data_IF_056439951498
#
_entry.id   IF_056439951498
#
_cell.length_a   1.000
_cell.length_b   1.000
_cell.length_c   1.000
_cell.angle_alpha   90.00
_cell.angle_beta   90.00
_cell.angle_gamma   90.00
#
_symmetry.space_group_name_H-M   'P 1'
#
loop_
_entity.id
_entity.type
_entity.pdbx_description
1 polymer ?
#
# COMPACT_ATOMS: atom_id res chain seq x y z
N UNK A 1 -5.13 18.51 2.56
CA UNK A 1 -5.90 18.71 0.53
C UNK A 1 -5.66 16.83 0.34
N UNK A 2 -5.89 16.76 -1.23
CA UNK A 2 -6.00 15.23 -1.42
C UNK A 2 -4.72 15.62 -2.40
N UNK A 3 -3.53 14.08 -1.97
CA UNK A 3 -2.47 14.44 -2.62
C UNK A 3 -2.48 13.87 -4.08
N UNK A 4 -1.88 14.55 -5.05
CA UNK A 4 -2.10 14.83 -6.69
C UNK A 4 -0.40 12.85 -6.78
N UNK A 5 -1.32 12.17 -7.61
CA UNK A 5 -0.83 10.72 -7.78
C UNK A 5 0.01 11.40 -8.74
N UNK A 6 1.44 11.21 -8.71
CA UNK A 6 2.77 11.91 -9.71
C UNK A 6 2.61 9.83 -10.99
N UNK A 7 2.82 8.88 -10.00
CA UNK A 7 2.80 7.57 -11.15
C UNK A 7 2.19 6.60 -10.05
N UNK A 8 1.59 5.92 -10.60
CA UNK A 8 0.68 5.12 -10.40
C UNK A 8 1.19 3.23 -10.31
N UNK A 9 0.81 2.89 -9.31
CA UNK A 9 1.40 1.69 -9.09
C UNK A 9 1.18 0.40 -10.18
N UNK A 10 2.22 -0.48 -10.70
CA UNK A 10 1.70 -1.42 -11.93
C UNK A 10 1.02 -2.10 -11.05
N UNK A 11 0.68 -2.97 -9.60
CA UNK A 11 -0.04 -3.70 -9.39
C UNK A 11 -0.94 -2.93 -7.89
N UNK A 12 -2.42 -3.49 -7.74
CA UNK A 12 -3.05 -2.49 -7.21
C UNK A 12 -3.59 -3.37 -6.44
N UNK A 13 -3.54 -4.89 -6.43
CA UNK A 13 -4.12 -5.83 -5.63
C UNK A 13 -3.90 -5.68 -3.86
N UNK A 14 -5.26 -5.60 -3.03
CA UNK A 14 -4.63 -6.03 -1.53
C UNK A 14 -4.20 -7.58 -1.63
N UNK A 15 -4.62 -8.59 -2.28
CA UNK A 15 -4.79 -10.08 -2.21
C UNK A 15 -4.36 -10.68 -3.75
N UNK A 16 -3.17 -11.95 -3.20
CA UNK A 16 -2.88 -12.09 -4.97
C UNK A 16 -4.60 -12.54 -5.54
N UNK A 17 -4.89 -13.13 -6.76
CA UNK A 17 -5.24 -13.55 -7.65
C UNK A 17 -5.38 -15.63 -7.12
N UNK A 18 -4.35 -15.95 -7.13
CA UNK A 18 -4.04 -17.09 -6.70
C UNK A 18 -4.50 -17.16 -5.51
N UNK A 19 -4.50 -16.67 -4.05
CA UNK A 19 -4.94 -16.86 -3.09
C UNK A 19 -6.18 -16.38 -3.06
N UNK A 20 -6.94 -15.42 -3.49
CA UNK A 20 -8.17 -15.17 -3.62
C UNK A 20 -8.91 -16.46 -4.77
N UNK A 21 -8.84 -16.81 -5.36
CA UNK A 21 -9.19 -18.02 -6.30
C UNK A 21 -10.03 -19.80 -5.49
N UNK A 22 -8.39 -19.45 -4.25
CA UNK A 22 -8.00 -21.12 -3.38
C UNK A 22 -8.91 -20.39 -2.17
N UNK A 23 -9.01 -19.45 -2.14
CA UNK A 23 -10.02 -18.89 -0.98
C UNK A 23 -11.58 -19.00 -1.00
N UNK A 24 -11.87 -18.69 -2.38
CA UNK A 24 -13.41 -19.13 -3.03
C UNK A 24 -13.30 -20.42 -3.36
N UNK A 25 -12.74 -21.57 -3.38
CA UNK A 25 -12.87 -23.06 -4.04
C UNK A 25 -12.52 -23.02 -5.94
N UNK A 26 -12.11 -21.96 -6.02
CA UNK A 26 -12.40 -21.88 -7.73
C UNK A 26 -11.15 -22.49 -8.47
N UNK A 27 -11.06 -23.29 -9.19
CA UNK A 27 -10.40 -24.46 -9.94
C UNK A 27 -10.55 -23.44 -11.67
N UNK A 28 -9.47 -23.50 -12.24
CA UNK A 28 -8.95 -23.06 -14.02
C UNK A 28 -9.30 -21.58 -13.98
N UNK A 29 -9.10 -20.83 -15.32
CA UNK A 29 -8.69 -19.39 -15.42
C UNK A 29 -10.45 -18.79 -15.89
N UNK A 30 -11.61 -19.41 -15.98
CA UNK A 30 -13.23 -19.20 -16.15
C UNK A 30 -13.67 -18.05 -15.77
N UNK A 31 -12.97 -17.85 -14.12
CA UNK A 31 -13.67 -16.45 -13.62
C UNK A 31 -12.62 -15.71 -12.85
N UNK A 32 -11.52 -15.61 -13.54
CA UNK A 32 -10.47 -15.15 -13.13
C UNK A 32 -10.62 -13.67 -13.20
N UNK A 33 -11.18 -12.81 -14.67
CA UNK A 33 -11.82 -11.38 -14.74
C UNK A 33 -12.51 -10.82 -14.00
N UNK A 34 -13.55 -12.25 -13.34
CA UNK A 34 -14.59 -12.00 -12.03
C UNK A 34 -14.28 -11.36 -11.02
N UNK A 35 -13.40 -12.54 -10.47
CA UNK A 35 -12.68 -12.42 -9.47
C UNK A 35 -11.54 -11.02 -9.08
N UNK A 36 -10.80 -10.77 -10.37
CA UNK A 36 -10.10 -9.50 -10.35
C UNK A 36 -11.25 -8.30 -10.53
N UNK A 37 -12.07 -8.13 -10.79
CA UNK A 37 -13.20 -6.79 -10.64
C UNK A 37 -13.85 -7.00 -9.45
N UNK A 38 -14.11 -7.94 -8.77
CA UNK A 38 -14.24 -7.60 -7.05
C UNK A 38 -13.00 -7.70 -6.04
N UNK A 39 -11.71 -8.29 -6.61
CA UNK A 39 -10.61 -7.40 -6.06
C UNK A 39 -10.57 -5.97 -5.36
N UNK A 40 -10.44 -5.37 -7.21
CA UNK A 40 -10.47 -3.58 -7.48
C UNK A 40 -11.94 -2.92 -6.83
N UNK A 41 -13.18 -3.91 -6.28
CA UNK A 41 -14.35 -3.21 -5.76
C UNK A 41 -13.72 -3.10 -3.99
N UNK A 42 -13.07 -4.51 -4.09
CA UNK A 42 -13.15 -4.44 -2.37
C UNK A 42 -12.17 -3.35 -1.91
N UNK A 43 -11.07 -2.97 -2.75
CA UNK A 43 -9.98 -2.08 -2.60
C UNK A 43 -10.69 -1.13 -2.41
N UNK A 44 -11.60 -0.80 -3.47
CA UNK A 44 -12.32 0.96 -3.38
C UNK A 44 -13.29 1.35 -1.90
N UNK A 45 -14.06 -0.04 -1.91
CA UNK A 45 -14.41 -0.21 -0.31
C UNK A 45 -13.29 0.64 1.04
N UNK A 46 -12.29 -0.31 0.86
CA UNK A 46 -11.63 -0.52 2.05
C UNK A 46 -10.71 1.58 1.81
N UNK A 47 -10.65 1.63 0.59
CA UNK A 47 -9.90 3.03 0.22
C UNK A 47 -11.40 4.38 0.72
N UNK A 48 -12.47 3.98 0.28
CA UNK A 48 -13.65 4.86 0.96
C UNK A 48 -13.86 4.46 2.59
N UNK A 49 -13.36 3.27 3.32
CA UNK A 49 -13.78 3.59 4.60
C UNK A 49 -12.49 4.35 5.35
N UNK A 50 -11.11 3.90 4.63
CA UNK A 50 -10.21 4.59 5.45
C UNK A 50 -9.97 5.77 5.37
N UNK A 51 -10.37 6.10 4.25
CA UNK A 51 -10.29 7.61 3.53
C UNK A 51 -8.97 8.07 2.78
N UNK A 52 -8.14 7.31 2.62
CA UNK A 52 -6.78 7.05 1.39
C UNK A 52 -6.74 5.98 0.83
N UNK A 53 -5.33 6.50 0.11
CA UNK A 53 -5.21 5.32 -1.33
C UNK A 53 -4.50 4.26 -0.12
N UNK A 54 -4.65 3.17 -0.51
CA UNK A 54 -4.01 2.06 0.21
C UNK A 54 -2.71 1.67 -0.74
N UNK A 55 -2.49 1.44 -2.20
CA UNK A 55 -1.49 1.08 -2.64
C UNK A 55 -0.38 2.10 -2.75
N UNK A 56 0.95 1.35 -2.56
CA UNK A 56 1.96 2.21 -2.58
C UNK A 56 2.34 2.86 -4.15
N UNK A 57 2.19 4.21 -4.28
CA UNK A 57 2.26 5.16 -5.26
C UNK A 57 2.93 5.93 -5.33
N UNK A 58 3.34 7.00 -6.11
CA UNK A 58 4.41 8.48 -6.09
C UNK A 58 3.55 9.36 -5.56
N UNK A 59 3.92 10.20 -4.96
CA UNK A 59 2.41 11.43 -4.47
C UNK A 59 3.24 13.02 -4.79
N UNK A 60 2.62 13.52 -5.10
CA UNK A 60 3.22 14.96 -4.44
C UNK A 60 2.00 15.59 -3.55
N UNK A 61 2.43 16.65 -2.50
CA UNK A 61 1.34 17.17 -2.09
C UNK A 61 1.47 18.57 -1.57
N UNK A 62 0.89 19.66 -2.02
CA UNK A 62 1.18 21.02 -1.27
C UNK A 62 0.45 21.29 -0.19
N UNK A 63 1.46 21.28 1.14
CA UNK A 63 1.32 21.27 2.28
C UNK A 63 1.09 22.86 2.56
N UNK A 64 0.04 23.48 3.81
CA UNK A 64 0.50 25.00 4.21
C UNK A 64 2.31 24.79 4.94
N UNK A 65 2.39 26.21 4.89
CA UNK A 65 3.88 26.23 5.98
C UNK A 65 3.97 26.79 7.21
N UNK A 66 3.96 25.92 8.14
CA UNK A 66 3.93 26.40 9.28
C UNK A 66 5.69 26.48 10.15
N UNK A 67 5.45 27.47 10.97
CA UNK A 67 6.66 27.08 12.34
C UNK A 67 6.36 25.74 12.95
N UNK A 68 5.73 24.68 12.51
CA UNK A 68 5.93 23.85 13.50
C UNK A 68 7.20 22.67 12.50
N UNK A 69 7.11 21.97 13.41
CA UNK A 69 8.68 20.95 13.09
C UNK A 69 8.33 19.57 12.52
N UNK A 70 6.91 19.57 12.80
CA UNK A 70 6.22 17.83 12.08
C UNK A 70 4.86 18.29 10.98
N UNK A 71 4.99 17.65 10.29
CA UNK A 71 4.19 17.60 9.33
C UNK A 71 3.64 16.51 9.11
N UNK A 72 2.18 15.81 9.13
CA UNK A 72 1.49 14.92 8.71
C UNK A 72 1.48 14.95 7.04
N UNK A 73 1.74 13.83 5.88
CA UNK A 73 1.10 13.16 4.72
C UNK A 73 -0.23 12.51 4.87
N UNK A 74 -0.69 13.00 3.85
CA UNK A 74 -2.09 12.06 3.93
C UNK A 74 -1.87 10.75 3.57
N UNK A 75 -0.55 10.33 3.20
CA UNK A 75 -0.84 8.81 2.58
C UNK A 75 0.16 8.21 3.36
N UNK A 76 0.11 7.36 3.71
CA UNK A 76 1.22 6.66 4.88
C UNK A 76 0.81 4.88 4.33
N UNK A 77 1.07 4.07 4.92
CA UNK A 77 2.95 4.29 5.33
C UNK A 77 3.71 5.06 4.36
N UNK A 78 5.10 5.71 4.53
CA UNK A 78 5.43 6.26 3.64
C UNK A 78 7.35 5.98 3.45
N UNK A 79 7.89 5.61 2.46
CA UNK A 79 9.09 5.45 2.77
C UNK A 79 10.23 6.61 2.67
N UNK A 80 10.55 6.64 4.00
CA UNK A 80 11.52 7.58 4.36
C UNK A 80 12.67 8.14 3.67
N UNK A 81 13.32 7.44 3.07
CA UNK A 81 14.68 8.00 2.07
C UNK A 81 14.10 8.14 0.74
N UNK A 82 12.60 8.01 0.11
CA UNK A 82 12.35 8.64 -0.90
C UNK A 82 10.82 9.75 -0.86
N UNK A 83 11.52 10.90 -0.04
CA UNK A 83 11.03 12.06 0.32
C UNK A 83 11.68 13.41 -0.33
N UNK A 84 11.08 14.33 -0.97
CA UNK A 84 12.00 15.49 -1.42
C UNK A 84 10.33 16.47 -0.87
N UNK A 85 11.25 17.69 -0.79
CA UNK A 85 10.14 18.41 -0.56
C UNK A 85 11.08 20.22 -1.22
N UNK A 86 10.27 20.88 -1.83
CA UNK A 86 10.33 22.32 -2.47
C UNK A 86 9.40 23.10 -1.50
N UNK A 87 10.31 24.73 -1.04
CA UNK A 87 9.78 25.57 -0.58
C UNK A 87 9.99 26.56 -1.50
N UNK A 88 9.01 26.88 -1.88
CA UNK A 88 8.77 28.34 -3.15
C UNK A 88 9.78 27.84 -4.41
N UNK A 89 10.11 27.04 -4.49
CA UNK A 89 11.06 26.17 -5.36
C UNK A 89 12.26 25.78 -5.30
N UNK A 90 12.72 25.75 -4.24
CA UNK A 90 13.92 25.85 -3.27
C UNK A 90 14.20 24.40 -2.71
N UNK A 91 14.98 23.38 -2.62
CA UNK A 91 14.53 22.42 -2.56
C UNK A 91 15.33 22.56 -0.59
N UNK A 92 14.40 21.61 -0.36
CA UNK A 92 14.55 21.80 1.35
C UNK A 92 15.17 20.19 1.73
N UNK A 93 16.60 20.32 2.80
CA UNK A 93 17.39 19.80 2.82
C UNK A 93 17.13 19.33 4.52
N UNK A 94 17.52 18.23 4.92
CA UNK A 94 17.67 17.71 6.25
C UNK A 94 15.58 17.69 7.04
N UNK A 95 15.55 16.80 6.02
CA UNK A 95 14.03 15.77 6.22
C UNK A 95 14.57 14.55 6.83
N UNK A 96 13.30 14.49 7.69
CA UNK A 96 13.47 13.39 8.72
C UNK A 96 12.17 12.50 8.72
N UNK A 97 11.77 11.42 8.30
CA UNK A 97 10.72 11.06 8.56
C UNK A 97 10.94 9.95 10.17
N UNK A 98 9.79 10.48 10.98
CA UNK A 98 10.58 10.29 12.44
C UNK A 98 9.19 8.82 12.41
N UNK A 99 7.77 9.13 11.92
CA UNK A 99 7.26 7.90 12.00
C UNK A 99 6.58 7.72 10.48
N UNK A 100 7.20 6.94 10.07
CA UNK A 100 6.87 6.22 8.24
C UNK A 100 5.80 5.68 8.28
N UNK A 101 5.41 4.63 9.17
CA UNK A 101 4.42 4.22 9.04
C UNK A 101 3.14 5.16 9.36
N UNK A 102 3.16 6.20 10.11
CA UNK A 102 1.93 7.22 9.98
C UNK A 102 2.28 8.29 9.95
N UNK A 103 3.34 8.17 8.65
CA UNK A 103 3.51 9.51 7.26
C UNK A 103 3.84 11.13 8.25
N UNK A 104 4.85 10.64 9.38
CA UNK A 104 4.60 12.08 10.10
C UNK A 104 6.22 12.16 9.43
N UNK A 105 6.46 13.50 9.23
CA UNK A 105 8.15 14.09 8.64
C UNK A 105 8.53 15.20 9.89
N UNK A 106 9.85 15.38 10.18
CA UNK A 106 9.98 16.65 10.97
C UNK A 106 11.95 16.78 10.14
N UNK A 107 11.21 18.54 10.47
CA UNK A 107 12.46 19.27 9.64
C UNK A 107 13.12 19.96 11.29
N UNK A 108 14.21 20.08 11.56
CA UNK A 108 14.59 20.81 12.68
C UNK A 108 14.36 22.43 12.73
N UNK A 109 14.43 22.56 11.43
CA UNK A 109 14.59 23.97 11.31
C UNK A 109 13.09 24.57 11.44
N UNK A 110 11.98 23.51 11.15
CA UNK A 110 10.69 24.07 11.32
C UNK A 110 10.32 24.00 9.78
N UNK A 111 8.92 23.91 9.26
CA UNK A 111 8.53 24.20 7.97
C UNK A 111 8.53 25.29 7.56
N UNK A 112 8.92 26.53 7.92
CA UNK A 112 8.48 27.79 7.79
C UNK A 112 9.71 28.59 7.54
N UNK A 113 9.44 28.74 5.61
CA UNK A 113 10.39 29.83 5.33
C UNK A 113 10.60 31.23 6.09
N UNK A 114 11.68 31.71 6.00
CA UNK A 114 11.50 33.02 6.87
C UNK A 114 10.49 33.71 6.47
N UNK A 115 9.93 34.74 7.56
CA UNK A 115 8.72 35.51 7.86
C UNK A 115 8.80 36.32 6.33
N UNK A 116 8.04 36.32 5.35
CA UNK A 116 7.52 36.84 4.52
C UNK A 116 6.14 37.40 4.73
N UNK A 117 6.04 38.89 4.57
CA UNK A 117 5.00 39.75 5.40
C UNK A 117 3.65 39.62 5.18
N UNK A 118 3.10 40.48 6.21
CA UNK A 118 1.37 39.58 5.69
C UNK A 118 0.71 40.09 4.56
N UNK A 119 1.26 40.66 3.41
CA UNK A 119 1.39 40.69 2.00
C UNK A 119 1.55 39.27 0.96
N UNK A 120 2.92 38.90 1.41
CA UNK A 120 3.51 37.43 0.87
C UNK A 120 2.27 36.47 0.58
N UNK A 121 1.70 35.77 -0.30
CA UNK A 121 1.17 34.52 -0.32
C UNK A 121 2.02 33.59 0.31
N UNK A 122 1.34 32.94 1.60
CA UNK A 122 1.97 31.65 2.23
C UNK A 122 2.60 31.11 0.67
N UNK A 123 4.40 30.72 1.08
CA UNK A 123 4.79 30.11 0.07
C UNK A 123 4.10 28.51 -0.02
N UNK A 124 4.14 28.42 -1.14
CA UNK A 124 3.68 26.85 -1.23
C UNK A 124 4.60 25.86 -0.45
N UNK A 125 4.39 24.69 0.17
CA UNK A 125 5.51 23.70 0.13
C UNK A 125 4.67 22.64 -0.69
N UNK A 126 5.57 22.19 -1.52
CA UNK A 126 5.18 20.64 -1.87
C UNK A 126 6.31 19.47 -1.61
N UNK A 127 5.65 18.42 -1.72
CA UNK A 127 6.64 17.42 -0.93
C UNK A 127 6.04 16.40 -2.29
N UNK A 128 7.04 15.84 -2.11
CA UNK A 128 6.93 14.14 -3.12
C UNK A 128 7.57 13.10 -2.62
N UNK A 129 6.82 12.25 -2.96
CA UNK A 129 7.06 10.85 -1.87
C UNK A 129 6.35 9.82 -2.22
N UNK A 130 6.95 8.62 -2.00
CA UNK A 130 6.52 7.38 -2.00
C UNK A 130 5.53 6.50 -1.03
N UNK A 131 4.73 6.35 -1.23
CA UNK A 131 3.49 6.02 0.15
C UNK A 131 2.68 4.90 -0.48
N UNK A 132 1.87 4.19 0.62
CA UNK A 132 1.20 2.66 0.64
C UNK A 132 1.77 1.58 0.72
N UNK A 133 1.22 0.69 0.51
CA UNK A 133 1.70 -0.79 0.63
C UNK A 133 1.51 -1.47 -0.36
N UNK A 134 2.31 -2.27 -0.45
CA UNK A 134 3.10 -2.92 -1.55
C UNK A 134 1.80 -4.28 -1.50
N UNK A 135 1.64 -4.16 -2.93
CA UNK A 135 0.72 -5.40 -3.33
C UNK A 135 1.61 -6.75 -2.89
N UNK A 136 1.02 -7.77 -2.41
CA UNK A 136 1.79 -8.75 -2.29
C UNK A 136 2.08 -9.41 -3.63
N UNK A 137 1.90 -9.34 -4.83
CA UNK A 137 1.77 -9.91 -5.65
C UNK A 137 3.06 -9.03 -6.29
N UNK A 138 3.16 -8.09 -5.76
CA UNK A 138 4.94 -6.64 -6.44
C UNK A 138 5.94 -7.58 -6.13
N UNK A 139 5.84 -8.44 -4.74
CA UNK A 139 6.68 -8.35 -4.04
C UNK A 139 7.76 -9.93 -4.26
N UNK A 140 8.57 -10.18 -5.09
CA UNK A 140 8.96 -11.40 -5.20
C UNK A 140 10.43 -12.62 -4.12
N UNK A 141 9.79 -13.27 -3.81
CA UNK A 141 10.98 -13.65 -2.77
C UNK A 141 12.07 -14.03 -3.70
N UNK A 142 13.45 -13.79 -2.89
CA UNK A 142 14.65 -13.96 -3.75
C UNK A 142 14.69 -15.49 -4.53
N UNK A 143 15.53 -15.72 -5.50
CA UNK A 143 15.97 -17.26 -5.85
C UNK A 143 17.30 -17.08 -6.79
N UNK A 144 18.24 -18.02 -6.92
CA UNK A 144 19.73 -18.21 -7.64
C UNK A 144 18.39 -17.86 -9.35
N UNK A 145 19.37 -17.72 -10.36
CA UNK A 145 18.48 -17.55 -11.53
C UNK A 145 17.55 -16.76 -12.09
N UNK A 146 17.01 -15.40 -11.48
CA UNK A 146 16.23 -14.65 -11.18
C UNK A 146 16.53 -13.50 -12.58
N UNK A 147 15.80 -12.75 -13.49
CA UNK A 147 16.23 -11.51 -13.86
C UNK A 147 15.60 -10.56 -13.62
N UNK A 148 16.12 -9.81 -12.98
CA UNK A 148 15.39 -8.76 -12.47
C UNK A 148 15.46 -7.19 -13.22
N UNK A 149 14.18 -6.57 -13.01
CA UNK A 149 14.16 -5.19 -13.97
C UNK A 149 14.08 -4.35 -12.74
N UNK A 150 14.82 -3.03 -13.17
CA UNK A 150 14.60 -1.65 -12.10
C UNK A 150 12.59 -1.50 -11.82
N UNK A 151 13.10 -1.10 -10.46
CA UNK A 151 11.22 -0.79 -10.31
C UNK A 151 10.89 -2.18 -9.38
N UNK A 152 11.66 -3.43 -9.63
CA UNK A 152 11.21 -5.25 -8.98
C UNK A 152 11.32 -4.81 -7.90
N UNK A 153 10.68 -5.31 -7.23
CA UNK A 153 10.76 -5.73 -5.76
C UNK A 153 10.68 -6.65 -4.94
N UNK A 154 11.86 -7.32 -4.22
CA UNK A 154 12.53 -8.77 -3.45
C UNK A 154 12.31 -8.24 -2.03
N UNK A 155 12.15 -10.08 -1.53
CA UNK A 155 12.07 -10.24 -0.11
C UNK A 155 13.36 -11.07 0.05
N UNK A 156 13.96 -11.33 0.76
CA UNK A 156 14.76 -12.54 1.57
C UNK A 156 14.24 -13.84 1.08
N UNK A 157 14.65 -14.96 1.21
CA UNK A 157 14.42 -16.23 0.91
C UNK A 157 13.85 -16.40 2.52
N UNK A 158 13.95 -15.77 3.62
CA UNK A 158 13.64 -15.72 4.94
C UNK A 158 13.56 -14.59 5.72
N UNK A 159 12.52 -13.98 6.25
CA UNK A 159 12.32 -12.63 6.57
C UNK A 159 13.03 -12.27 7.93
N UNK A 160 13.88 -13.51 8.52
CA UNK A 160 14.95 -13.12 9.64
C UNK A 160 16.14 -12.85 8.96
N UNK A 161 16.58 -12.77 7.84
CA UNK A 161 17.66 -12.32 6.91
C UNK A 161 17.58 -10.97 7.07
N UNK A 162 16.54 -10.60 6.92
CA UNK A 162 16.40 -8.75 6.49
C UNK A 162 14.79 -8.63 6.60
N UNK A 163 15.09 -7.05 7.80
CA UNK A 163 13.12 -6.98 8.09
C UNK A 163 12.90 -6.07 7.06
N UNK A 164 13.35 -5.38 5.35
CA UNK A 164 13.23 -4.42 4.78
C UNK A 164 12.57 -5.31 3.33
N UNK A 165 12.08 -4.74 2.53
CA UNK A 165 11.95 -5.20 1.40
C UNK A 165 12.45 -4.24 0.51
N UNK A 166 13.36 -5.24 -0.65
CA UNK A 166 14.66 -4.37 -1.50
C UNK A 166 13.64 -3.97 -2.49
N UNK A 167 13.83 -3.10 -3.07
CA UNK A 167 13.81 -2.38 -4.41
C UNK A 167 14.54 -2.39 -5.41
N UNK A 168 14.65 -3.05 -6.47
CA UNK A 168 15.94 -3.20 -7.48
C UNK A 168 15.74 -2.15 -8.30
N UNK A 169 16.96 -0.84 -7.99
CA UNK A 169 17.71 0.20 -8.36
C UNK A 169 18.14 0.46 -9.46
N UNK A 170 18.99 -0.92 -9.76
CA UNK A 170 19.69 -1.43 -11.13
C UNK A 170 19.07 -2.65 -11.44
N UNK A 171 18.35 -3.00 -12.99
CA UNK A 171 18.19 -3.96 -13.01
C UNK A 171 19.34 -5.49 -13.08
N UNK A 172 19.54 -6.64 -13.47
CA UNK A 172 20.20 -7.82 -13.56
C UNK A 172 19.75 -9.17 -13.27
N UNK A 173 20.73 -9.73 -13.63
CA UNK A 173 20.14 -11.32 -13.08
C UNK A 173 20.75 -11.40 -11.90
N UNK A 174 20.33 -12.32 -11.10
CA UNK A 174 20.84 -12.62 -9.55
C UNK A 174 22.00 -13.67 -9.98
N UNK A 175 22.24 -14.42 -10.66
CA UNK A 175 23.34 -15.30 -11.12
C UNK A 175 23.15 -16.82 -10.30
N UNK A 176 23.72 -17.70 -10.34
CA UNK A 176 23.74 -18.98 -10.08
C UNK A 176 24.13 -19.29 -8.44
N UNK A 177 24.74 -18.02 -8.02
CA UNK A 177 25.02 -18.14 -6.74
C UNK A 177 24.35 -18.07 -5.28
N UNK A 178 25.14 -18.01 -4.15
CA UNK A 178 24.55 -17.85 -2.85
C UNK A 178 23.43 -16.56 -2.52
N UNK A 179 22.35 -16.52 -1.61
CA UNK A 179 21.71 -15.61 -1.21
C UNK A 179 22.72 -14.73 -1.08
N UNK A 180 22.39 -12.83 -1.22
CA UNK A 180 23.37 -11.76 -0.46
C UNK A 180 23.46 -12.12 0.63
N UNK A 181 24.62 -11.46 1.58
CA UNK A 181 24.00 -10.60 2.80
C UNK A 181 23.09 -9.82 2.62
N UNK A 182 22.33 -9.46 2.98
CA UNK A 182 21.03 -8.21 2.99
C UNK A 182 21.61 -7.23 3.96
N UNK A 183 21.18 -5.45 3.42
CA UNK A 183 21.06 -5.13 4.95
C UNK A 183 20.44 -4.47 5.73
N UNK A 184 21.00 -4.51 6.82
CA UNK A 184 19.95 -4.56 8.57
C UNK A 184 19.56 -2.94 8.50
N UNK A 185 19.67 -2.19 7.56
CA UNK A 185 19.72 -0.62 7.64
C UNK A 185 18.54 -0.09 6.76
N UNK A 186 17.45 0.64 6.44
CA UNK A 186 16.88 0.91 4.97
C UNK A 186 17.68 2.17 4.44
N UNK A 187 17.51 2.20 3.29
CA UNK A 187 18.46 2.93 2.58
C UNK A 187 19.89 2.14 1.99
N UNK A 188 20.12 1.67 2.48
CA UNK A 188 21.61 0.68 2.26
C UNK A 188 21.39 -0.15 1.00
N UNK A 189 22.14 -0.32 0.31
CA UNK A 189 22.16 -1.05 -1.39
C UNK A 189 22.99 -2.42 -1.16
N UNK A 190 22.50 -2.80 -1.85
CA UNK A 190 23.27 -4.65 -2.30
C UNK A 190 23.53 -5.04 -3.26
N UNK A 191 24.18 -5.83 -3.91
CA UNK A 191 24.19 -6.32 -5.36
C UNK A 191 23.62 -7.83 -4.86
N UNK A 192 22.59 -7.84 -5.88
CA UNK A 192 22.19 -8.93 -6.29
C UNK A 192 22.54 -9.97 -7.47
N UNK A 193 23.65 -10.39 -8.12
CA UNK A 193 24.46 -10.50 -8.84
C UNK A 193 24.95 -9.36 -9.36
N UNK A 194 24.23 -9.31 -10.84
CA UNK A 194 24.51 -8.40 -11.52
C UNK A 194 23.55 -7.13 -11.47
N UNK A 195 22.31 -7.05 -10.75
CA UNK A 195 21.35 -6.36 -10.14
C UNK A 195 22.16 -5.65 -9.29
N UNK A 196 21.56 -4.38 -8.94
CA UNK A 196 21.05 -3.72 -7.41
C UNK A 196 20.35 -3.35 -6.83
N UNK A 197 19.77 -3.15 -5.49
CA UNK A 197 18.85 -3.28 -4.86
C UNK A 197 19.05 -2.60 -3.41
N UNK A 198 17.69 -1.74 -3.62
CA UNK A 198 17.93 -0.81 -2.24
C UNK A 198 17.13 -1.67 -0.85
N UNK A 199 17.19 -1.42 0.64
CA UNK A 199 16.71 -1.84 1.21
C UNK A 199 15.56 -0.44 1.37
N UNK A 200 13.93 -1.02 1.77
CA UNK A 200 13.17 0.37 1.91
C UNK A 200 12.51 0.40 2.84
N UNK A 201 11.62 1.48 3.60
CA UNK A 201 10.88 1.38 4.73
C UNK A 201 9.51 1.30 3.96
N UNK A 202 9.44 0.26 2.93
CA UNK A 202 8.34 -0.49 2.27
C UNK A 202 7.72 -1.77 3.04
N UNK A 203 5.96 -1.32 2.83
CA UNK A 203 5.43 -2.63 3.71
C UNK A 203 4.90 -3.03 2.50
N UNK A 204 3.98 -4.78 2.40
CA UNK A 204 3.44 -5.28 1.94
C UNK A 204 2.46 -5.14 2.57
N UNK A 205 0.86 -5.25 2.12
CA UNK A 205 -0.19 -5.19 2.69
C UNK A 205 -0.62 -5.94 3.89
N UNK A 206 -0.48 -5.60 4.85
CA UNK A 206 -0.75 -6.37 5.99
C UNK A 206 -1.17 -7.57 6.30
N UNK A 207 -1.01 -8.54 6.71
CA UNK A 207 -2.16 -9.74 6.46
C UNK A 207 -3.53 -10.12 7.41
N UNK A 208 -3.49 -8.93 8.10
CA UNK A 208 -4.84 -8.80 8.69
C UNK A 208 -5.42 -7.96 7.67
N UNK A 209 -5.73 -7.08 7.13
CA UNK A 209 -6.27 -6.28 6.08
C UNK A 209 -6.46 -7.28 4.85
N UNK A 210 -5.14 -8.47 4.29
CA UNK A 210 -5.37 -9.41 3.23
C UNK A 210 -6.40 -10.21 3.94
N UNK A 211 -6.63 -10.61 4.96
CA UNK A 211 -7.96 -11.68 5.64
C UNK A 211 -9.18 -10.61 5.62
N UNK A 212 -9.22 -9.66 5.82
CA UNK A 212 -10.06 -8.91 5.82
C UNK A 212 -11.01 -8.61 4.39
N UNK A 213 -10.03 -8.59 3.33
CA UNK A 213 -9.95 -8.27 2.08
C UNK A 213 -10.92 -9.19 1.19
N UNK A 214 -10.05 -10.94 1.97
CA UNK A 214 -10.74 -12.10 1.49
C UNK A 214 -11.77 -12.59 2.07
N UNK A 215 -12.15 -11.67 3.25
CA UNK A 215 -14.01 -12.11 3.78
C UNK A 215 -14.93 -11.69 2.93
N UNK A 216 -14.37 -9.76 2.57
CA UNK A 216 -15.20 -9.36 1.98
C UNK A 216 -15.66 -9.36 0.07
N UNK A 217 -14.57 -9.90 -0.22
CA UNK A 217 -14.89 -10.99 -1.75
C UNK A 217 -15.66 -12.15 -1.43
N UNK A 218 -15.56 -12.53 -0.40
CA UNK A 218 -16.33 -14.10 0.20
C UNK A 218 -17.64 -13.36 -0.02
N UNK A 219 -17.72 -12.54 1.01
CA UNK A 219 -19.72 -12.19 0.57
C UNK A 219 -19.80 -11.66 -0.79
N UNK A 220 -18.85 -10.52 -1.15
CA UNK A 220 -19.43 -9.86 -2.46
C UNK A 220 -19.91 -11.09 -3.52
N UNK A 221 -18.81 -12.46 -3.83
CA UNK A 221 -18.54 -13.17 -4.96
C UNK A 221 -20.45 -14.12 -4.49
N UNK A 222 -20.48 -15.12 -3.31
CA UNK A 222 -21.43 -14.91 -2.94
C UNK A 222 -22.99 -14.76 -3.39
N UNK A 223 -23.01 -13.39 -3.08
CA UNK A 223 -24.16 -12.46 -2.93
C UNK A 223 -23.86 -12.27 -4.78
N UNK A 224 -23.34 -12.46 -5.74
CA UNK A 224 -23.64 -13.05 -7.15
C UNK A 224 -23.93 -13.81 -7.70
N UNK A 225 -23.74 -15.19 -7.04
CA UNK A 225 -24.03 -16.15 -7.30
C UNK A 225 -25.53 -16.92 -7.04
N UNK A 226 -26.04 -16.02 -6.05
CA UNK A 226 -27.26 -16.23 -5.88
C UNK A 226 -28.50 -16.15 -6.74
N UNK A 227 -29.54 -16.31 -7.01
CA UNK A 227 -31.17 -15.72 -7.73
C UNK A 227 -31.26 -14.65 -6.91
N UNK A 228 -31.58 -13.88 -7.69
CA UNK A 228 -31.85 -12.36 -7.59
C UNK A 228 -33.32 -12.19 -6.77
N UNK A 229 -33.21 -12.03 -5.17
CA UNK A 229 -34.01 -12.01 -4.09
C UNK A 229 -34.20 -12.76 -3.29
N UNK A 230 -33.41 -13.93 -3.16
CA UNK A 230 -33.41 -15.13 -2.62
C UNK A 230 -32.56 -14.31 -1.21
N UNK A 231 -33.58 -14.17 -0.34
CA UNK A 231 -33.47 -14.23 1.39
C UNK A 231 -32.91 -14.78 2.12
N UNK A 232 -33.50 -16.17 2.09
CA UNK A 232 -33.56 -17.53 3.04
C UNK A 232 -33.07 -18.59 2.43
N UNK A 233 -32.58 -19.49 2.85
CA UNK A 233 -32.87 -20.67 2.01
C UNK A 233 -32.85 -21.46 3.62
N UNK A 234 -33.55 -22.38 3.50
CA UNK A 234 -34.05 -23.69 4.51
C UNK A 234 -34.21 -25.15 3.95
N UNK A 235 -33.76 -26.12 4.36
CA UNK A 235 -33.69 -27.75 4.18
C UNK A 235 -33.19 -28.47 5.28
N UNK A 236 -34.21 -29.60 5.32
CA UNK A 236 -33.74 -30.32 6.33
C UNK A 236 -33.06 -29.85 7.56
N UNK A 237 -33.80 -28.61 8.46
CA UNK A 237 -33.75 -28.32 9.58
C UNK A 237 -32.15 -27.54 9.53
N UNK A 238 -31.54 -26.93 8.49
CA UNK A 238 -31.11 -26.02 8.05
C UNK A 238 -31.62 -24.82 7.98
N UNK A 239 -31.51 -23.60 8.31
CA UNK A 239 -31.74 -22.22 7.45
C UNK A 239 -30.59 -21.40 7.71
N UNK A 240 -30.47 -20.62 6.64
CA UNK A 240 -29.16 -19.97 6.22
C UNK A 240 -29.96 -18.49 6.06
N UNK A 241 -30.06 -17.19 6.33
CA UNK A 241 -30.63 -15.95 6.17
C UNK A 241 -29.76 -14.90 6.01
N UNK A 242 -29.94 -14.25 4.65
CA UNK A 242 -29.09 -13.34 4.50
C UNK A 242 -29.64 -12.11 4.19
N UNK A 243 -28.72 -11.05 4.89
CA UNK A 243 -29.41 -9.79 4.40
C UNK A 243 -29.50 -9.36 3.31
N UNK A 244 -30.51 -9.49 2.80
CA UNK A 244 -31.40 -8.99 0.83
C UNK A 244 -30.48 -8.11 0.46
N UNK A 245 -30.24 -6.78 1.13
CA UNK A 245 -29.58 -5.71 0.74
C UNK A 245 -28.28 -4.92 0.70
N UNK A 246 -27.38 -5.36 1.93
CA UNK A 246 -26.54 -4.31 2.49
C UNK A 246 -25.03 -4.62 1.67
N UNK A 247 -24.89 -5.90 1.22
CA UNK A 247 -23.56 -5.81 0.39
C UNK A 247 -23.25 -5.49 -0.46
N UNK A 248 -24.31 -5.04 -1.32
CA UNK A 248 -23.43 -4.27 -2.86
C UNK A 248 -24.15 -2.75 -3.42
N UNK A 249 -25.51 -2.23 -1.83
CA UNK A 249 -25.78 -1.21 -1.99
C UNK A 249 -25.51 -0.31 -0.26
N UNK A 250 -24.78 -1.08 0.42
CA UNK A 250 -24.55 -0.31 1.86
C UNK A 250 -22.93 -0.42 2.29
N UNK A 251 -22.25 -0.78 1.45
CA UNK A 251 -21.16 -0.25 1.67
C UNK A 251 -20.68 -1.63 2.59
N UNK A 252 -19.51 -1.07 3.41
CA UNK A 252 -18.82 -2.47 3.77
C UNK A 252 -19.42 -3.11 5.11
N UNK A 253 -19.60 -4.65 5.43
CA UNK A 253 -20.09 -4.82 6.75
C UNK A 253 -19.33 -4.22 7.95
N UNK A 254 -20.33 -4.14 9.32
CA UNK A 254 -19.89 -3.26 10.42
C UNK A 254 -18.42 -4.05 11.13
N UNK A 255 -18.34 -5.42 10.96
CA UNK A 255 -17.73 -6.29 11.79
C UNK A 255 -15.88 -5.72 10.49
N UNK A 256 -16.20 -5.61 9.61
CA UNK A 256 -15.15 -5.41 8.91
C UNK A 256 -14.62 -3.65 9.12
N UNK A 257 -15.59 -2.91 8.89
CA UNK A 257 -15.30 -1.80 9.41
C UNK A 257 -14.55 -1.31 10.79
N UNK A 258 -15.46 -2.45 11.89
CA UNK A 258 -14.44 -2.31 13.03
C UNK A 258 -13.10 -2.37 12.89
N UNK A 259 -13.04 -3.93 11.96
CA UNK A 259 -11.84 -4.49 11.88
C UNK A 259 -10.85 -3.43 11.50
N UNK A 260 -11.64 -2.74 10.60
CA UNK A 260 -10.44 -1.51 9.93
C UNK A 260 -9.95 -0.23 10.51
N UNK A 261 -10.33 -0.23 11.67
CA UNK A 261 -10.46 0.83 12.21
C UNK A 261 -8.98 1.35 13.04
N UNK A 262 -8.36 -0.13 13.35
CA UNK A 262 -7.14 0.06 13.80
C UNK A 262 -6.08 0.57 12.64
N UNK A 263 -6.18 0.20 11.13
CA UNK A 263 -5.24 1.05 9.94
C UNK A 263 -6.04 1.86 9.60
N UNK A 264 -7.00 2.79 10.48
CA UNK A 264 -7.37 4.18 10.23
C UNK A 264 -6.09 5.14 10.77
N UNK A 265 -5.07 5.54 10.45
CA UNK A 265 -4.40 6.79 10.90
C UNK A 265 -5.11 8.05 11.49
N UNK A 266 -5.11 8.15 12.76
CA UNK A 266 -5.70 9.20 13.37
C UNK A 266 -4.16 10.22 13.50
N UNK A 267 -4.39 11.26 13.02
CA UNK A 267 -3.16 11.79 13.25
C UNK A 267 -3.30 13.19 13.75
#
# INVERSE_FOLDING_TARGET
MAPRVLERAARTALVTLATAKSHLGISGATEDALVGVLLEHVRGLFEGELGRPLVRQRYAETLPTSSRRRMVLSVCPVDAHNVTATLAGEPVDGIVAIEPAGGVLYLEAGWGGGAGGPEDAAPDLEITYHAGWLSPDAVQTWAAGLTLAAGDWLRPSSPALCPWLLEVTTGGATGAGPEPVWPSTAGDTVAVGAAVATARDAVEVPAGVQALALYTLGLLYNARKREPGMVSLSADGFSATWAPGAVLAGGLPEEVRAALRPWRWEG
#
